data_IF_530608444494
#
_entry.id   IF_530608444494
#
_cell.length_a   1.000
_cell.length_b   1.000
_cell.length_c   1.000
_cell.angle_alpha   90.00
_cell.angle_beta   90.00
_cell.angle_gamma   90.00
#
_symmetry.space_group_name_H-M   'P 1'
#
loop_
_entity.id
_entity.type
_entity.pdbx_description
1 polymer ?
#
# COMPACT_ATOMS: atom_id res chain seq x y z
N UNK A 1 9.44 47.18 -15.30
CA UNK A 1 9.37 46.60 -16.81
C UNK A 1 10.86 46.77 -17.68
N UNK A 2 11.76 47.50 -17.12
CA UNK A 2 13.42 46.80 -17.70
C UNK A 2 13.59 45.91 -17.54
N UNK A 3 13.25 45.54 -15.99
CA UNK A 3 14.18 44.36 -15.31
C UNK A 3 13.82 42.66 -16.01
N UNK A 4 12.74 42.60 -16.52
CA UNK A 4 11.92 41.33 -17.16
C UNK A 4 12.34 41.52 -18.67
N UNK A 5 12.39 42.46 -18.77
CA UNK A 5 13.02 42.41 -20.83
C UNK A 5 14.77 42.46 -20.56
N UNK A 6 15.66 43.08 -19.67
CA UNK A 6 16.81 42.18 -19.48
C UNK A 6 16.67 40.52 -19.34
N UNK A 7 16.45 40.24 -18.16
CA UNK A 7 16.25 38.90 -18.18
C UNK A 7 15.49 38.14 -19.48
N UNK A 8 14.76 38.39 -19.93
CA UNK A 8 14.15 37.53 -21.27
C UNK A 8 15.22 37.33 -22.08
N UNK A 9 16.12 39.10 -22.64
CA UNK A 9 16.65 38.79 -23.69
C UNK A 9 17.99 38.02 -23.16
N UNK A 10 18.67 37.77 -22.08
CA UNK A 10 19.73 37.13 -21.76
C UNK A 10 19.43 35.52 -21.75
N UNK A 11 18.09 35.38 -21.13
CA UNK A 11 17.63 34.22 -21.33
C UNK A 11 17.51 33.65 -23.21
N UNK A 12 17.04 34.58 -23.96
CA UNK A 12 17.15 34.28 -25.07
C UNK A 12 18.37 34.21 -25.82
N UNK A 13 19.40 34.98 -25.54
CA UNK A 13 20.79 35.05 -25.86
C UNK A 13 21.48 33.34 -25.37
N UNK A 14 21.66 32.89 -24.31
CA UNK A 14 22.15 32.05 -23.62
C UNK A 14 21.33 30.54 -24.37
N UNK A 15 20.08 30.63 -24.90
CA UNK A 15 19.20 29.60 -25.17
C UNK A 15 19.63 29.75 -27.05
N UNK A 16 20.04 30.82 -27.33
CA UNK A 16 20.79 30.95 -29.15
C UNK A 16 22.10 30.72 -29.22
N UNK A 17 22.57 30.59 -27.96
CA UNK A 17 24.67 30.87 -27.92
C UNK A 17 25.06 29.27 -27.74
N UNK A 18 24.17 28.05 -27.32
CA UNK A 18 24.89 26.69 -27.75
C UNK A 18 23.22 25.72 -27.37
N UNK A 19 23.01 25.47 -28.80
CA UNK A 19 21.94 24.61 -28.68
C UNK A 19 22.09 23.20 -28.29
N UNK A 20 23.25 23.21 -28.01
CA UNK A 20 24.18 21.78 -27.49
C UNK A 20 23.15 21.29 -25.50
N UNK A 21 23.40 22.79 -25.19
CA UNK A 21 23.23 22.80 -23.57
C UNK A 21 21.97 22.55 -23.08
N UNK A 22 20.98 23.71 -24.12
CA UNK A 22 19.20 22.68 -24.16
C UNK A 22 19.39 21.54 -24.78
N UNK A 23 19.33 20.80 -25.15
CA UNK A 23 19.45 19.38 -25.13
C UNK A 23 19.78 18.88 -24.42
N UNK A 24 20.92 18.99 -23.43
CA UNK A 24 21.59 18.95 -21.97
C UNK A 24 20.13 18.81 -21.14
N UNK A 25 20.06 20.16 -21.08
CA UNK A 25 19.46 20.43 -19.68
C UNK A 25 17.72 19.36 -20.09
N UNK A 26 17.02 19.44 -21.31
CA UNK A 26 16.11 18.59 -21.60
C UNK A 26 16.13 17.51 -21.62
N UNK A 27 17.61 16.59 -21.58
CA UNK A 27 17.95 15.10 -21.32
C UNK A 27 17.73 14.76 -19.58
N UNK A 28 18.59 15.70 -19.11
CA UNK A 28 18.71 15.80 -17.68
C UNK A 28 17.05 15.82 -16.92
N UNK A 29 16.28 16.97 -17.47
CA UNK A 29 14.99 17.10 -17.03
C UNK A 29 14.26 15.85 -17.04
N UNK A 30 14.06 15.08 -18.10
CA UNK A 30 13.45 14.10 -18.13
C UNK A 30 14.14 12.78 -17.72
N UNK A 31 14.95 12.80 -17.49
CA UNK A 31 16.05 11.75 -16.51
C UNK A 31 15.49 12.09 -14.90
N UNK A 32 15.43 13.08 -14.53
CA UNK A 32 15.08 13.62 -13.06
C UNK A 32 13.53 13.18 -13.17
N UNK A 33 12.59 13.97 -13.84
CA UNK A 33 11.65 13.27 -13.72
C UNK A 33 11.17 12.08 -13.97
N UNK A 34 12.01 11.44 -14.98
CA UNK A 34 11.67 10.02 -14.95
C UNK A 34 11.91 9.27 -13.38
N UNK A 35 13.01 9.25 -12.97
CA UNK A 35 13.41 9.10 -11.00
C UNK A 35 12.46 9.30 -10.17
N UNK A 36 11.58 10.55 -10.17
CA UNK A 36 10.73 11.49 -9.04
C UNK A 36 9.71 10.58 -9.74
N UNK A 37 9.18 10.40 -11.22
CA UNK A 37 7.99 9.15 -11.25
C UNK A 37 8.22 7.90 -10.54
N UNK A 38 9.15 7.38 -10.76
CA UNK A 38 8.87 6.02 -10.34
C UNK A 38 9.31 5.82 -8.96
N UNK A 39 10.09 6.87 -8.44
CA UNK A 39 10.06 7.12 -6.57
C UNK A 39 8.98 7.39 -5.95
N UNK A 40 7.90 8.18 -6.38
CA UNK A 40 6.82 8.75 -5.80
C UNK A 40 5.63 7.89 -6.49
N UNK A 41 5.58 6.91 -6.38
CA UNK A 41 3.97 6.26 -6.71
C UNK A 41 3.40 6.79 -5.76
N UNK A 42 2.11 7.18 -6.17
CA UNK A 42 0.82 7.46 -5.47
C UNK A 42 0.54 6.19 -4.77
N UNK A 43 -0.26 5.86 -3.17
CA UNK A 43 -0.44 4.64 -3.13
C UNK A 43 -1.83 5.08 -3.65
N UNK A 44 -2.62 3.51 -3.87
CA UNK A 44 -3.96 3.83 -4.53
C UNK A 44 -4.82 2.96 -3.43
N UNK A 45 -5.51 3.51 -2.54
CA UNK A 45 -6.52 1.97 -2.05
C UNK A 45 -6.96 1.39 -3.28
N UNK A 46 -7.04 0.51 -2.88
CA UNK A 46 -7.97 -0.66 -3.05
C UNK A 46 -9.25 -1.64 -2.37
N UNK A 47 -10.50 -1.29 -2.52
CA UNK A 47 -11.03 -2.28 -1.83
C UNK A 47 -11.46 -3.67 -1.91
N UNK A 48 -11.12 -4.86 -1.15
CA UNK A 48 -11.57 -6.11 -1.94
C UNK A 48 -12.51 -6.47 -0.44
N UNK A 49 -13.87 -7.30 -1.00
CA UNK A 49 -14.88 -7.53 -0.65
C UNK A 49 -14.72 -9.36 -0.56
N UNK A 50 -15.09 -9.80 0.59
CA UNK A 50 -15.76 -11.11 0.65
C UNK A 50 -14.39 -11.76 1.01
N UNK A 51 -13.40 -11.46 1.64
CA UNK A 51 -12.34 -11.80 2.76
C UNK A 51 -12.65 -12.91 3.47
N UNK A 52 -12.12 -14.38 3.38
CA UNK A 52 -12.51 -15.26 4.25
C UNK A 52 -11.90 -14.95 5.73
N UNK A 53 -12.52 -14.91 6.93
CA UNK A 53 -12.09 -14.91 8.26
C UNK A 53 -11.64 -16.58 8.77
N UNK A 54 -10.46 -16.76 8.84
CA UNK A 54 -10.04 -17.68 9.39
C UNK A 54 -9.92 -17.22 10.68
N UNK A 55 -10.10 -18.19 12.18
CA UNK A 55 -9.60 -18.35 14.00
C UNK A 55 -8.77 -19.32 13.87
N UNK A 56 -7.15 -19.19 14.29
CA UNK A 56 -6.16 -19.99 14.80
C UNK A 56 -5.78 -20.19 15.70
N UNK A 57 -6.38 -20.80 16.60
CA UNK A 57 -6.15 -20.82 18.09
C UNK A 57 -4.96 -21.91 18.53
N UNK A 58 -4.10 -21.87 17.56
CA UNK A 58 -2.95 -22.82 17.69
C UNK A 58 -1.94 -22.17 18.33
N UNK A 59 -1.25 -22.90 19.51
CA UNK A 59 -0.34 -22.45 20.55
C UNK A 59 -0.33 -21.21 21.06
N UNK A 60 -2.07 -20.58 21.21
CA UNK A 60 -2.11 -19.69 22.12
C UNK A 60 -2.74 -20.14 22.74
N UNK A 61 -2.98 -18.86 24.20
CA UNK A 61 -3.74 -19.44 25.59
C UNK A 61 -4.76 -20.02 25.72
N UNK A 62 -5.67 -19.98 24.45
CA UNK A 62 -6.81 -20.48 24.24
C UNK A 62 -6.81 -22.19 23.87
N UNK A 63 -6.38 -22.10 23.16
CA UNK A 63 -5.88 -24.29 23.16
C UNK A 63 -5.18 -24.42 24.23
N UNK A 64 -4.13 -23.65 25.12
CA UNK A 64 -3.60 -24.42 26.31
C UNK A 64 -4.50 -24.42 27.62
N UNK A 65 -5.14 -23.74 27.60
CA UNK A 65 -7.32 -24.08 28.50
C UNK A 65 -8.03 -24.57 28.00
N UNK A 66 -7.85 -25.59 27.03
CA UNK A 66 -8.62 -26.76 26.60
C UNK A 66 -9.20 -25.62 25.61
N UNK A 67 -9.83 -25.04 24.90
CA UNK A 67 -10.65 -23.94 24.55
C UNK A 67 -10.88 -24.49 23.08
N UNK A 68 -11.92 -23.93 22.60
CA UNK A 68 -12.23 -24.70 21.25
C UNK A 68 -13.14 -23.30 20.18
N UNK A 69 -12.88 -22.92 19.53
CA UNK A 69 -13.14 -22.19 18.46
C UNK A 69 -15.11 -22.81 18.15
N UNK A 70 -16.04 -22.78 18.41
CA UNK A 70 -17.39 -23.14 18.18
C UNK A 70 -18.23 -22.69 17.44
N UNK A 71 -18.01 -21.68 17.02
CA UNK A 71 -18.90 -20.37 15.84
C UNK A 71 -18.65 -19.33 15.94
N UNK A 72 -18.30 -18.68 15.27
CA UNK A 72 -18.41 -16.86 14.63
C UNK A 72 -19.13 -16.77 13.81
N UNK A 73 -19.46 -15.07 13.88
CA UNK A 73 -20.41 -14.63 13.16
C UNK A 73 -20.28 -13.67 11.44
N UNK A 74 -19.17 -13.42 11.66
CA UNK A 74 -18.18 -12.88 10.49
C UNK A 74 -17.53 -13.52 9.50
N UNK A 75 -17.80 -14.37 8.99
CA UNK A 75 -17.00 -15.77 7.86
C UNK A 75 -16.37 -14.81 6.72
N UNK A 76 -16.67 -13.48 6.37
CA UNK A 76 -16.14 -12.38 5.24
C UNK A 76 -16.17 -11.23 5.91
N UNK A 77 -15.33 -10.59 5.51
CA UNK A 77 -14.93 -9.36 5.46
C UNK A 77 -14.55 -8.10 4.32
N UNK A 78 -14.97 -6.91 4.35
CA UNK A 78 -14.22 -6.48 3.23
C UNK A 78 -13.12 -5.06 4.51
N UNK A 79 -12.19 -5.34 2.89
CA UNK A 79 -10.98 -4.68 3.59
C UNK A 79 -10.31 -3.45 2.82
N UNK A 80 -10.22 -1.97 2.95
CA UNK A 80 -9.42 -1.18 2.13
C UNK A 80 -8.14 -1.39 2.39
N UNK A 81 -7.28 -2.02 1.42
CA UNK A 81 -5.75 -1.76 1.39
C UNK A 81 -5.26 -0.80 0.80
N UNK A 82 -4.20 -0.16 1.05
CA UNK A 82 -3.17 1.05 0.25
C UNK A 82 -1.89 0.35 0.53
N UNK A 83 -1.46 0.95 -1.10
CA UNK A 83 -0.33 0.02 -1.47
C UNK A 83 -0.05 0.42 -3.16
N UNK A 84 1.59 0.29 -3.34
CA UNK A 84 2.01 0.66 -4.67
C UNK A 84 0.81 -0.03 -6.00
N UNK A 85 0.35 0.23 -6.81
CA UNK A 85 -0.63 0.13 -7.69
C UNK A 85 -0.44 -0.99 -8.56
N UNK A 86 1.18 -1.28 -8.82
CA UNK A 86 1.76 -2.73 -9.28
C UNK A 86 1.74 -3.68 -8.36
N UNK A 87 1.81 -3.68 -7.70
CA UNK A 87 1.44 -4.36 -6.11
C UNK A 87 -0.06 -5.14 -5.34
N UNK A 88 -0.19 -4.21 -5.29
CA UNK A 88 -1.84 -4.14 -5.19
C UNK A 88 -2.67 -4.59 -6.40
N UNK A 89 -2.73 -4.20 -7.47
CA UNK A 89 -3.56 -4.38 -8.80
C UNK A 89 -3.89 -5.28 -9.10
N UNK A 90 -2.74 -6.40 -8.95
CA UNK A 90 -3.12 -8.30 -8.79
C UNK A 90 -3.10 -8.73 -7.82
N UNK A 91 -3.63 -8.08 -6.31
CA UNK A 91 -4.54 -8.84 -5.43
C UNK A 91 -5.65 -9.27 -5.84
N UNK A 92 -6.25 -10.02 -5.55
CA UNK A 92 -8.17 -10.24 -5.43
C UNK A 92 -7.92 -10.88 -3.78
N UNK A 93 -9.03 -10.85 -3.87
CA UNK A 93 -9.71 -11.20 -2.09
C UNK A 93 -9.16 -12.65 -2.01
N UNK A 94 -9.04 -13.78 -2.66
CA UNK A 94 -8.63 -15.11 -3.13
C UNK A 94 -7.25 -14.65 -2.17
N UNK A 95 -6.29 -14.14 -2.42
CA UNK A 95 -4.91 -13.91 -2.53
C UNK A 95 -4.97 -13.28 -0.96
N UNK A 96 -6.01 -12.59 -0.06
CA UNK A 96 -6.24 -12.40 0.83
C UNK A 96 -7.20 -13.28 2.36
N UNK A 97 -6.43 -13.40 3.41
CA UNK A 97 -6.93 -14.03 4.43
C UNK A 97 -7.03 -13.22 5.64
N UNK A 98 -8.39 -13.18 6.24
CA UNK A 98 -8.26 -12.49 7.52
C UNK A 98 -8.14 -13.18 8.79
N UNK A 99 -7.06 -13.05 9.12
CA UNK A 99 -6.96 -14.09 10.43
C UNK A 99 -7.07 -13.32 11.60
N UNK A 100 -8.35 -13.89 12.97
CA UNK A 100 -8.60 -12.97 13.92
C UNK A 100 -7.43 -13.69 14.95
N UNK A 101 -6.91 -12.35 15.46
CA UNK A 101 -5.72 -12.61 16.77
C UNK A 101 -6.35 -12.88 18.02
N UNK A 102 -6.05 -14.29 18.26
CA UNK A 102 -6.72 -14.76 19.77
C UNK A 102 -5.54 -14.21 20.80
N UNK A 103 -5.70 -13.45 21.64
CA UNK A 103 -4.72 -12.90 22.77
C UNK A 103 -5.14 -13.50 23.62
N UNK A 104 -4.21 -13.78 24.93
CA UNK A 104 -5.35 -13.51 26.57
C UNK A 104 -6.73 -14.06 26.90
N UNK A 105 -6.75 -15.51 25.79
CA UNK A 105 -8.69 -15.93 25.81
C UNK A 105 -8.34 -16.81 27.03
N UNK A 106 -8.02 -16.62 28.03
CA UNK A 106 -8.45 -17.98 29.23
C UNK A 106 -9.49 -18.34 29.98
N UNK A 107 -10.63 -18.21 29.23
CA UNK A 107 -11.89 -18.51 29.49
C UNK A 107 -13.05 -18.64 28.31
N UNK A 108 -13.72 -19.38 28.71
CA UNK A 108 -14.84 -19.80 27.67
C UNK A 108 -15.84 -18.55 27.57
N UNK A 109 -16.64 -18.13 26.62
CA UNK A 109 -17.19 -17.36 26.31
C UNK A 109 -17.44 -16.67 25.10
N UNK A 110 -18.38 -15.60 24.56
CA UNK A 110 -18.33 -14.58 23.76
C UNK A 110 -17.01 -13.67 23.61
N UNK A 111 -16.18 -13.40 22.55
CA UNK A 111 -14.83 -13.22 22.75
C UNK A 111 -14.92 -11.93 21.23
N UNK A 112 -14.79 -10.60 21.56
CA UNK A 112 -14.48 -9.56 20.28
C UNK A 112 -12.91 -10.12 20.09
N UNK A 113 -12.88 -10.48 18.84
CA UNK A 113 -11.11 -10.85 18.14
C UNK A 113 -10.73 -9.35 17.36
N UNK A 114 -9.47 -8.92 17.09
CA UNK A 114 -9.09 -8.37 15.83
C UNK A 114 -8.51 -9.36 15.36
N UNK A 115 -9.14 -8.84 14.08
CA UNK A 115 -8.81 -8.89 12.73
C UNK A 115 -7.61 -8.44 11.92
N UNK A 116 -6.44 -9.43 11.77
CA UNK A 116 -5.35 -9.10 10.81
C UNK A 116 -5.49 -9.61 9.30
N UNK A 117 -5.20 -8.22 8.50
CA UNK A 117 -5.15 -8.94 7.25
C UNK A 117 -3.79 -9.25 6.46
N UNK A 118 -3.57 -10.99 6.30
CA UNK A 118 -2.46 -11.01 5.55
C UNK A 118 -2.44 -11.21 3.97
N UNK A 119 -1.82 -11.18 3.26
CA UNK A 119 -1.64 -11.85 2.00
C UNK A 119 -0.84 -13.66 1.58
N UNK A 120 -1.46 -13.89 1.24
CA UNK A 120 -0.75 -15.09 0.83
C UNK A 120 0.48 -15.53 0.03
N UNK A 121 0.56 -14.04 -1.04
CA UNK A 121 1.60 -13.86 -1.62
C UNK A 121 2.82 -12.62 -0.54
N UNK A 122 3.94 -13.80 -0.81
CA UNK A 122 4.96 -13.21 -0.05
C UNK A 122 5.84 -11.79 -0.02
N UNK A 123 5.49 -11.60 -1.25
CA UNK A 123 6.08 -10.53 -2.31
C UNK A 123 5.43 -8.94 -1.90
N UNK A 124 3.94 -8.82 -1.96
CA UNK A 124 3.13 -7.92 -1.71
C UNK A 124 3.28 -7.04 0.02
N UNK A 125 4.01 -5.80 -0.27
CA UNK A 125 3.21 -4.80 1.08
C UNK A 125 2.29 -3.96 0.89
N UNK A 126 1.36 -3.90 1.42
CA UNK A 126 -0.02 -3.20 1.97
C UNK A 126 -0.21 -2.89 2.86
N UNK A 127 -0.56 -1.49 3.32
CA UNK A 127 -1.48 -1.30 4.76
C UNK A 127 -2.81 -1.53 4.56
N UNK A 128 -3.27 -1.51 5.70
CA UNK A 128 -5.32 -2.22 5.90
C UNK A 128 -5.54 -0.71 6.58
N UNK A 129 -6.11 0.34 5.77
CA UNK A 129 -6.82 1.25 6.24
C UNK A 129 -8.32 1.28 7.05
N UNK A 130 -8.82 0.47 6.83
CA UNK A 130 -10.14 -0.30 7.57
C UNK A 130 -10.52 -1.41 6.99
#
# INVERSE_FOLDING_TARGET
MKYVKNIMNNLRSALTTNPAMIIYSVLIAIIAWFIISITVYPTTPKTLSNIPVEVDITGTSAEENGLSVISYETKKVTVTIQGNRSSIGSLSADDLVASAVVENVTSAGEKYLKINVISKKSDVKFDVTS
#
